data_IF_376944175530
#
_entry.id   IF_376944175530
#
_cell.length_a   1.000
_cell.length_b   1.000
_cell.length_c   1.000
_cell.angle_alpha   90.00
_cell.angle_beta   90.00
_cell.angle_gamma   90.00
#
_symmetry.space_group_name_H-M   'P 1'
#
loop_
_entity.id
_entity.type
_entity.pdbx_description
1 polymer ?
#
# COMPACT_ATOMS: atom_id res chain seq x y z
N UNK A 1 8.94 12.92 -2.45
CA UNK A 1 9.24 11.75 -1.37
C UNK A 1 10.97 11.43 -1.69
N UNK A 2 11.03 10.24 -2.64
CA UNK A 2 11.94 9.15 -2.39
C UNK A 2 13.33 9.78 -2.74
N UNK A 3 13.23 10.60 -3.40
CA UNK A 3 14.63 11.54 -4.51
C UNK A 3 15.44 12.48 -3.28
N UNK A 4 14.24 12.94 -2.23
CA UNK A 4 14.55 13.11 -0.59
C UNK A 4 15.04 12.55 0.10
N UNK A 5 14.82 11.73 0.60
CA UNK A 5 15.26 10.23 1.21
C UNK A 5 16.36 9.66 0.81
N UNK A 6 16.44 9.82 -0.33
CA UNK A 6 18.18 9.43 -0.92
C UNK A 6 19.41 10.31 -0.67
N UNK A 7 18.72 11.88 -1.15
CA UNK A 7 19.87 12.66 -1.07
C UNK A 7 20.16 12.99 0.75
N UNK A 8 19.27 12.50 1.68
CA UNK A 8 18.82 12.77 2.94
C UNK A 8 20.29 11.25 3.33
N UNK A 9 20.67 10.48 2.48
CA UNK A 9 21.27 9.23 2.80
C UNK A 9 20.48 8.34 3.58
N UNK A 10 19.05 7.78 3.05
CA UNK A 10 18.67 6.59 3.67
C UNK A 10 18.98 5.21 2.56
N UNK A 11 19.11 4.11 3.31
CA UNK A 11 19.62 3.05 2.71
C UNK A 11 18.47 2.09 2.23
N UNK A 12 16.98 2.34 2.83
CA UNK A 12 16.15 2.19 2.48
C UNK A 12 14.51 2.90 3.12
N UNK A 13 13.60 2.65 2.12
CA UNK A 13 12.40 3.40 2.27
C UNK A 13 11.21 2.93 1.79
N UNK A 14 10.25 2.48 3.13
CA UNK A 14 9.26 1.96 3.20
C UNK A 14 7.71 2.70 2.52
N UNK A 15 7.22 2.19 1.60
CA UNK A 15 5.69 2.72 1.23
C UNK A 15 4.77 2.23 1.37
N UNK A 16 3.27 2.38 1.97
CA UNK A 16 2.06 1.86 2.46
C UNK A 16 1.04 2.25 1.51
N UNK A 17 0.13 1.55 1.50
CA UNK A 17 -1.05 1.36 0.63
C UNK A 17 -2.34 2.20 1.23
N UNK A 18 -2.15 2.79 2.42
CA UNK A 18 -3.16 3.43 2.64
C UNK A 18 -3.58 4.99 1.86
N UNK A 19 -4.38 5.43 2.22
CA UNK A 19 -4.80 6.54 1.21
C UNK A 19 -4.09 8.08 2.32
N UNK A 20 -3.14 8.70 1.86
CA UNK A 20 -2.40 9.31 2.32
C UNK A 20 -3.61 10.48 3.95
N UNK A 21 -4.71 11.31 3.05
CA UNK A 21 -5.35 12.01 3.69
C UNK A 21 -5.58 11.44 4.95
N UNK A 22 -5.94 10.28 4.63
CA UNK A 22 -6.50 9.30 6.32
C UNK A 22 -5.76 8.05 6.39
N UNK A 23 -4.68 8.42 6.70
CA UNK A 23 -3.50 7.87 7.04
C UNK A 23 -3.53 7.64 8.41
N UNK A 24 -3.58 6.35 9.10
CA UNK A 24 -3.66 6.17 10.30
C UNK A 24 -2.31 5.53 10.74
N UNK A 25 -2.04 5.30 11.90
CA UNK A 25 -1.12 4.49 12.69
C UNK A 25 -1.81 2.93 12.16
N UNK A 26 -0.39 1.67 12.55
CA UNK A 26 -1.19 0.59 11.87
C UNK A 26 -2.28 -0.23 12.74
N UNK A 27 -1.96 -0.03 14.18
CA UNK A 27 -2.98 -0.52 14.83
C UNK A 27 -4.39 0.14 15.11
N UNK A 28 -4.68 1.44 14.57
CA UNK A 28 -5.72 2.27 14.83
C UNK A 28 -7.02 1.54 13.87
N UNK A 29 -8.47 1.98 13.90
CA UNK A 29 -9.32 1.44 13.11
C UNK A 29 -9.61 2.77 11.95
N UNK A 30 -10.43 2.31 11.01
CA UNK A 30 -10.51 3.58 10.09
C UNK A 30 -9.05 3.31 8.95
N UNK A 31 -8.48 2.62 8.80
CA UNK A 31 -7.71 2.71 7.69
C UNK A 31 -8.13 2.66 6.34
N UNK A 32 -7.97 3.44 5.58
CA UNK A 32 -8.67 2.95 3.83
C UNK A 32 -7.67 3.05 3.16
N UNK A 33 -7.49 1.38 2.36
CA UNK A 33 -7.05 1.17 1.56
C UNK A 33 -6.76 1.99 0.04
N UNK A 34 -6.12 2.34 -0.74
CA UNK A 34 -5.79 2.75 -2.35
C UNK A 34 -5.76 0.82 -2.93
N UNK A 35 -6.70 1.40 -4.36
CA UNK A 35 -6.62 0.24 -4.94
C UNK A 35 -5.02 -0.17 -5.65
N UNK A 36 -5.02 -1.71 -5.76
CA UNK A 36 -4.00 -2.49 -5.96
C UNK A 36 -2.67 -1.61 -6.82
N UNK A 37 -3.63 -1.33 -8.04
CA UNK A 37 -2.62 -0.34 -9.31
C UNK A 37 -2.09 1.05 -8.54
N UNK A 38 -2.81 1.62 -7.79
CA UNK A 38 -2.25 2.73 -7.48
C UNK A 38 -0.78 2.26 -6.43
N UNK A 39 -0.80 1.58 -5.32
CA UNK A 39 0.19 0.93 -4.68
C UNK A 39 1.16 0.78 -5.43
N UNK A 40 1.20 -0.13 -6.46
CA UNK A 40 2.45 -0.30 -7.28
C UNK A 40 2.75 0.55 -8.35
N UNK A 41 2.00 1.64 -8.47
CA UNK A 41 2.42 2.83 -9.54
C UNK A 41 3.42 3.70 -8.40
N UNK A 42 2.89 3.44 -7.00
CA UNK A 42 3.83 4.38 -6.11
C UNK A 42 4.77 4.00 -5.66
N UNK A 43 5.11 2.09 -5.67
CA UNK A 43 6.54 1.50 -5.86
C UNK A 43 7.31 1.67 -7.20
N UNK A 44 6.77 1.88 -8.12
CA UNK A 44 7.31 1.85 -9.55
C UNK A 44 7.94 3.27 -9.43
N UNK A 45 7.20 4.73 -8.65
CA UNK A 45 7.75 5.39 -8.94
C UNK A 45 8.65 5.73 -7.67
N UNK A 46 8.59 4.99 -6.84
CA UNK A 46 9.55 4.86 -5.73
C UNK A 46 11.12 4.12 -6.52
N UNK A 47 10.67 3.43 -7.36
CA UNK A 47 12.40 2.62 -7.81
C UNK A 47 12.90 3.69 -9.32
N UNK A 48 11.57 4.16 -9.63
CA UNK A 48 12.23 5.17 -10.94
C UNK A 48 13.24 6.41 -10.20
N UNK A 49 12.38 7.08 -9.31
CA UNK A 49 13.38 8.24 -8.14
C UNK A 49 15.15 7.78 -8.10
N UNK A 50 14.79 6.28 -7.46
CA UNK A 50 16.37 5.51 -6.77
C UNK A 50 17.04 5.38 -8.61
N UNK A 51 16.33 4.78 -9.34
CA UNK A 51 17.06 4.42 -10.61
C UNK A 51 17.94 5.94 -11.57
N UNK A 52 16.86 6.77 -11.30
CA UNK A 52 17.62 8.48 -11.60
C UNK A 52 18.35 8.59 -11.24
N UNK A 53 18.57 8.48 -9.93
CA UNK A 53 19.84 9.00 -8.77
C UNK A 53 20.98 8.16 -8.51
N UNK A 54 20.81 6.83 -9.50
CA UNK A 54 22.07 5.84 -9.28
C UNK A 54 22.45 5.03 -8.41
N UNK A 55 20.95 4.91 -7.32
CA UNK A 55 21.38 4.49 -5.76
C UNK A 55 20.35 3.18 -5.65
N UNK A 56 21.03 1.76 -5.55
CA UNK A 56 20.65 0.65 -4.76
C UNK A 56 19.24 0.45 -4.05
N UNK A 57 18.75 1.72 -3.63
CA UNK A 57 17.77 1.93 -2.29
C UNK A 57 17.03 0.85 -2.61
N UNK A 58 17.09 0.23 -1.24
CA UNK A 58 15.70 -0.43 -0.39
C UNK A 58 14.58 -0.45 -0.57
N UNK A 59 13.43 -0.78 -1.14
CA UNK A 59 12.36 -0.77 -1.21
C UNK A 59 11.26 -1.63 -0.30
N UNK A 60 10.56 -1.25 0.38
CA UNK A 60 9.62 -2.10 1.15
C UNK A 60 8.20 -1.41 0.79
N UNK A 61 7.39 -2.41 0.08
CA UNK A 61 6.07 -2.37 -0.05
C UNK A 61 5.47 -3.09 1.09
N UNK A 62 4.53 -1.81 2.61
CA UNK A 62 3.65 -2.36 3.05
C UNK A 62 2.54 -2.26 2.81
N UNK A 63 1.36 -3.18 3.50
CA UNK A 63 0.22 -3.68 3.44
C UNK A 63 -0.33 -3.41 4.85
N UNK A 64 -1.71 -2.76 4.89
CA UNK A 64 -2.31 -2.75 5.86
C UNK A 64 -3.53 -3.38 5.97
N UNK A 65 -3.62 -4.46 5.09
CA UNK A 65 -4.83 -4.87 4.48
C UNK A 65 -5.55 -6.26 5.88
N UNK A 66 -4.40 -6.25 6.30
CA UNK A 66 -4.84 -7.02 7.44
C UNK A 66 -5.74 -6.39 8.57
N UNK A 67 -5.99 -5.41 8.70
CA UNK A 67 -6.66 -4.78 9.57
C UNK A 67 -8.15 -3.64 9.17
N UNK A 68 -7.41 -3.38 7.78
CA UNK A 68 -7.70 -2.15 7.13
C UNK A 68 -9.79 -2.35 6.08
N UNK A 69 -10.84 -1.82 6.52
CA UNK A 69 -12.27 -2.47 6.39
C UNK A 69 -12.68 -1.85 5.44
N UNK A 70 -12.03 -1.03 4.47
CA UNK A 70 -12.06 0.42 3.82
C UNK A 70 -10.98 0.45 2.47
N UNK A 71 -11.42 0.63 1.70
CA UNK A 71 -10.98 0.88 0.13
C UNK A 71 -11.54 1.98 -0.70
N UNK A 72 -10.52 3.12 -1.43
CA UNK A 72 -11.25 4.34 -1.68
C UNK A 72 -12.03 4.11 -3.02
N UNK A 73 -11.77 2.72 -3.60
CA UNK A 73 -12.45 2.70 -5.14
C UNK A 73 -11.89 0.72 -5.49
N UNK A 74 -13.32 0.57 -6.61
CA UNK A 74 -13.44 -0.37 -6.72
C UNK A 74 -12.96 -0.96 -8.43
N UNK A 75 -11.78 0.28 -8.72
CA UNK A 75 -11.64 -0.14 -10.35
C UNK A 75 -10.70 -1.04 -10.17
N UNK A 76 -9.63 -1.48 -9.68
CA UNK A 76 -9.05 -2.53 -9.39
C UNK A 76 -9.80 -4.05 -9.39
N UNK A 77 -9.62 -4.75 -10.48
CA UNK A 77 -10.24 -6.35 -10.01
C UNK A 77 -9.78 -7.55 -9.12
N UNK A 78 -8.15 -6.84 -8.70
CA UNK A 78 -8.02 -7.64 -7.81
C UNK A 78 -8.47 -7.64 -6.89
N UNK A 79 -8.75 -6.40 -6.26
CA UNK A 79 -9.53 -6.16 -4.99
C UNK A 79 -11.29 -6.74 -4.89
N UNK A 80 -11.50 -7.05 -6.49
CA UNK A 80 -13.29 -7.46 -5.88
C UNK A 80 -13.26 -8.53 -5.28
N UNK A 81 -12.69 -9.38 -4.79
CA UNK A 81 -13.07 -10.30 -3.85
C UNK A 81 -13.02 -10.18 -2.99
N UNK A 82 -12.54 -9.08 -2.20
CA UNK A 82 -12.32 -8.69 -0.85
C UNK A 82 -13.86 -7.65 -0.81
N UNK A 83 -14.05 -7.08 -1.76
CA UNK A 83 -15.15 -6.19 -1.31
C UNK A 83 -16.46 -6.56 -1.43
N UNK A 84 -17.55 -5.85 -0.28
CA UNK A 84 -18.56 -6.68 0.51
C UNK A 84 -19.82 -5.94 -0.05
N UNK A 85 -19.47 -5.21 -0.96
CA UNK A 85 -20.20 -3.94 -1.71
C UNK A 85 -21.52 -2.95 -1.06
N UNK A 86 -21.26 -3.19 -0.07
CA UNK A 86 -21.59 -1.84 1.35
C UNK A 86 -20.53 -0.70 0.71
N UNK A 87 -21.24 0.37 1.01
CA UNK A 87 -20.73 1.78 0.99
C UNK A 87 -20.62 2.80 2.07
N UNK A 88 -19.20 3.56 2.43
CA UNK A 88 -19.98 4.76 3.50
C UNK A 88 -19.72 5.85 3.29
N UNK A 89 -20.77 6.73 3.88
CA UNK A 89 -21.29 8.33 3.26
C UNK A 89 -20.00 9.11 2.71
N UNK A 90 -19.12 8.92 2.56
CA UNK A 90 -18.09 9.93 2.14
C UNK A 90 -17.63 8.73 0.88
N UNK A 91 -18.01 7.60 0.50
CA UNK A 91 -17.79 6.99 -0.79
C UNK A 91 -16.52 5.94 -0.85
N UNK A 92 -16.58 5.31 0.33
CA UNK A 92 -15.07 4.21 0.37
C UNK A 92 -16.31 2.69 0.52
N UNK A 93 -15.50 2.09 -0.06
CA UNK A 93 -15.90 0.68 0.25
C UNK A 93 -15.83 -0.12 1.08
N UNK A 94 -16.29 -1.26 1.48
CA UNK A 94 -16.40 -1.89 2.86
C UNK A 94 -15.29 -2.99 2.26
N UNK A 95 -14.47 -3.52 2.69
CA UNK A 95 -13.73 -4.77 2.69
C UNK A 95 -13.75 -6.08 3.47
N UNK A 96 -13.56 -7.24 3.29
CA UNK A 96 -13.85 -8.05 4.16
C UNK A 96 -11.92 -7.89 4.49
N UNK A 97 -11.35 -6.99 5.67
CA UNK A 97 -9.76 -7.31 6.33
C UNK A 97 -9.53 -8.38 6.80
N UNK A 98 -8.07 -8.95 6.69
CA UNK A 98 -7.56 -10.00 7.09
C UNK A 98 -6.41 -10.84 6.56
N UNK A 99 -5.72 -11.40 6.40
CA UNK A 99 -4.61 -11.97 6.04
C UNK A 99 -4.21 -12.65 4.54
N UNK A 100 -5.30 -13.17 4.04
CA UNK A 100 -6.06 -13.18 2.87
C UNK A 100 -5.93 -12.41 1.73
N UNK A 101 -6.35 -11.21 2.52
CA UNK A 101 -6.16 -9.45 1.91
C UNK A 101 -4.66 -9.11 1.62
N UNK A 102 -3.90 -9.27 2.89
CA UNK A 102 -2.80 -9.45 2.86
C UNK A 102 -1.71 -9.66 1.81
N UNK A 103 -1.76 -11.22 2.02
CA UNK A 103 -1.81 -11.96 1.43
C UNK A 103 -1.59 -11.68 -0.52
N UNK A 104 -2.68 -11.15 -0.62
CA UNK A 104 -2.66 -10.91 -2.46
C UNK A 104 -2.76 -9.53 -2.55
N UNK A 105 -2.56 -9.05 -1.47
CA UNK A 105 -1.81 -7.59 -1.79
C UNK A 105 0.25 -7.47 -1.55
N UNK A 106 0.30 -8.30 -0.66
CA UNK A 106 1.77 -8.44 -0.77
C UNK A 106 2.23 -9.63 -2.19
N UNK A 107 1.71 -10.28 -2.76
CA UNK A 107 1.83 -11.25 -3.86
C UNK A 107 1.73 -10.23 -4.77
N UNK A 108 0.92 -9.17 -5.06
CA UNK A 108 0.73 -7.94 -6.34
C UNK A 108 2.14 -7.36 -6.09
N UNK A 109 2.46 -7.02 -4.51
CA UNK A 109 3.47 -6.33 -4.52
C UNK A 109 4.95 -6.74 -5.28
N UNK A 110 5.26 -7.81 -4.79
CA UNK A 110 6.40 -8.89 -4.93
C UNK A 110 7.43 -8.59 -5.87
N UNK A 111 6.80 -8.36 -6.83
CA UNK A 111 7.50 -7.63 -8.19
C UNK A 111 7.84 -6.67 -8.16
N UNK A 112 7.94 -5.55 -6.96
CA UNK A 112 8.16 -4.11 -7.37
C UNK A 112 8.98 -3.75 -5.92
N UNK A 113 9.41 -4.89 -4.66
CA UNK A 113 10.05 -4.28 -3.72
C UNK A 113 10.83 -5.81 -3.41
N UNK A 114 12.03 -5.11 -2.82
CA UNK A 114 12.76 -5.59 -2.01
C UNK A 114 12.22 -6.61 -0.98
N UNK A 115 11.50 -5.58 -0.52
CA UNK A 115 10.92 -6.51 0.77
C UNK A 115 9.58 -6.07 1.40
N UNK A 116 8.42 -7.54 1.61
CA UNK A 116 6.70 -6.99 1.79
C UNK A 116 6.82 -7.04 2.97
N UNK A 117 5.75 -6.23 4.00
CA UNK A 117 5.64 -5.94 5.01
C UNK A 117 4.18 -6.32 5.57
N UNK A 118 3.68 -7.05 5.76
CA UNK A 118 2.12 -7.13 6.47
C UNK A 118 2.10 -6.38 8.07
N UNK A 119 1.03 -5.49 7.68
CA UNK A 119 1.34 -4.71 8.92
C UNK A 119 0.62 -5.72 9.72
N UNK A 120 0.60 -5.99 10.88
CA UNK A 120 -0.49 -6.51 12.30
C UNK A 120 -0.71 -5.71 13.40
N UNK A 121 -1.85 -6.02 13.97
CA UNK A 121 -2.27 -5.36 14.94
C UNK A 121 -2.02 -6.45 16.23
#
# INVERSE_FOLDING_TARGET
LMKAMIEAGASGVHFEDQLASEKKCGHLGGKVLLPTQNAVRNLVSARLAADVLGVPTLIIARTDADAADLITSDIDPRDHKFITGERTPEGFYRTNPGIDQAIARGLAYAPFADLVWCETS
#
